data_IF_299031861690
#
_entry.id   IF_299031861690
#
_cell.length_a   1.000
_cell.length_b   1.000
_cell.length_c   1.000
_cell.angle_alpha   90.00
_cell.angle_beta   90.00
_cell.angle_gamma   90.00
#
_symmetry.space_group_name_H-M   'P 1'
#
loop_
_entity.id
_entity.type
_entity.pdbx_description
1 polymer ?
#
# COMPACT_ATOMS: atom_id res chain seq x y z
N UNK A 1 -13.87 10.80 24.40
CA UNK A 1 -13.22 9.22 24.94
C UNK A 1 -13.99 8.81 24.35
N UNK A 2 -13.54 7.35 23.01
CA UNK A 2 -14.01 6.12 22.65
C UNK A 2 -14.63 5.21 23.50
N UNK A 3 -15.77 4.99 23.45
CA UNK A 3 -15.98 3.43 24.45
C UNK A 3 -15.41 2.62 24.69
N UNK A 4 -14.84 2.15 25.45
CA UNK A 4 -14.19 0.69 25.71
C UNK A 4 -15.05 -0.35 25.03
N UNK A 5 -16.19 -0.31 24.46
CA UNK A 5 -16.92 -1.62 23.84
C UNK A 5 -16.26 -1.33 22.39
N UNK A 6 -15.53 -0.07 21.95
CA UNK A 6 -15.28 -0.25 20.75
C UNK A 6 -13.35 -0.56 20.48
N UNK A 7 -12.49 -0.35 21.17
CA UNK A 7 -11.44 0.05 21.29
C UNK A 7 -10.79 -1.42 20.47
N UNK A 8 -11.57 -2.99 21.28
CA UNK A 8 -11.01 -4.17 20.73
C UNK A 8 -11.21 -4.13 19.00
N UNK A 9 -12.03 -3.44 18.49
CA UNK A 9 -12.46 -3.05 16.94
C UNK A 9 -11.39 -2.96 16.16
N UNK A 10 -11.04 -1.34 16.52
CA UNK A 10 -9.89 -0.46 16.43
C UNK A 10 -8.50 -1.52 16.28
N UNK A 11 -8.23 -2.21 17.43
CA UNK A 11 -7.11 -2.74 17.57
C UNK A 11 -6.75 -3.63 15.96
N UNK A 12 -8.21 -4.83 16.10
CA UNK A 12 -8.30 -5.62 15.15
C UNK A 12 -7.90 -5.10 13.80
N UNK A 13 -8.44 -3.60 13.72
CA UNK A 13 -8.65 -3.26 12.54
C UNK A 13 -6.71 -2.74 12.06
N UNK A 14 -6.34 -2.40 13.12
CA UNK A 14 -5.03 -2.21 13.14
C UNK A 14 -4.78 -0.58 12.44
N UNK A 15 -5.93 0.08 12.78
CA UNK A 15 -6.24 1.29 12.20
C UNK A 15 -5.18 2.40 11.72
N UNK A 16 -4.25 2.38 12.03
CA UNK A 16 -2.76 3.30 12.28
C UNK A 16 -2.01 2.68 10.86
N UNK A 17 -2.03 1.92 10.22
CA UNK A 17 -1.47 0.89 8.80
C UNK A 17 -2.65 1.75 7.77
N UNK A 18 -3.86 2.15 7.85
CA UNK A 18 -4.49 2.24 6.42
C UNK A 18 -4.30 3.68 5.95
N UNK A 19 -3.32 4.41 6.76
CA UNK A 19 -2.65 5.89 6.41
C UNK A 19 -1.94 5.34 5.17
N UNK A 20 -0.98 4.07 4.90
CA UNK A 20 -0.34 3.93 3.74
C UNK A 20 -0.82 3.70 2.63
N UNK A 21 -2.41 2.92 3.03
CA UNK A 21 -3.18 2.36 1.71
C UNK A 21 -4.05 4.24 1.10
N UNK A 22 -3.91 4.53 1.95
CA UNK A 22 -4.84 5.84 1.47
C UNK A 22 -3.61 6.74 1.08
N UNK A 23 -2.28 6.36 1.21
CA UNK A 23 -0.85 7.08 0.41
C UNK A 23 -0.75 6.63 -1.08
N UNK A 24 -1.04 5.44 -1.52
CA UNK A 24 -1.52 4.73 -1.93
C UNK A 24 -2.05 5.46 -3.43
N UNK A 25 -3.39 5.56 -2.79
CA UNK A 25 -4.51 5.78 -3.59
C UNK A 25 -4.29 7.15 -4.13
N UNK A 26 -3.37 8.27 -3.36
CA UNK A 26 -3.07 9.57 -3.70
C UNK A 26 -1.49 9.31 -4.88
N UNK A 27 -1.43 8.19 -4.71
CA UNK A 27 -0.03 8.39 -5.85
C UNK A 27 -0.83 7.88 -6.49
N UNK A 28 -1.46 6.96 -7.12
CA UNK A 28 -2.54 6.93 -7.65
C UNK A 28 -3.28 7.26 -8.61
N UNK A 29 -4.01 8.30 -7.74
CA UNK A 29 -4.56 9.68 -8.16
C UNK A 29 -3.34 10.70 -8.63
N UNK A 30 -2.60 10.94 -8.48
CA UNK A 30 -1.19 11.86 -8.63
C UNK A 30 -0.70 11.41 -10.60
N UNK A 31 -0.51 9.91 -10.77
CA UNK A 31 0.17 9.83 -12.14
C UNK A 31 -0.91 9.46 -12.73
N UNK A 32 -2.21 9.14 -12.39
CA UNK A 32 -3.65 9.69 -12.89
C UNK A 32 -3.58 10.52 -13.91
N UNK A 33 -3.47 12.04 -13.38
CA UNK A 33 -3.74 13.54 -13.18
C UNK A 33 -5.04 13.65 -12.65
N UNK A 34 -5.45 12.72 -11.75
CA UNK A 34 -7.13 12.80 -11.19
C UNK A 34 -6.66 13.38 -9.57
N UNK A 35 -5.86 13.74 -9.17
CA UNK A 35 -5.65 13.64 -7.73
C UNK A 35 -6.46 15.21 -7.28
N UNK A 36 -6.20 16.46 -8.54
CA UNK A 36 -6.96 17.77 -8.46
C UNK A 36 -7.55 18.00 -9.68
N UNK A 37 -8.63 18.74 -9.44
CA UNK A 37 -9.75 19.07 -8.39
C UNK A 37 -9.84 17.72 -7.74
N UNK A 38 -10.63 18.05 -6.17
CA UNK A 38 -10.67 16.76 -5.65
C UNK A 38 -11.69 16.71 -5.54
N UNK A 39 -12.34 15.36 -6.29
CA UNK A 39 -14.16 14.71 -6.23
C UNK A 39 -14.42 14.16 -5.72
N UNK A 40 -15.85 13.60 -5.73
CA UNK A 40 -16.30 13.07 -5.14
C UNK A 40 -15.76 11.53 -4.81
N UNK A 41 -15.73 11.00 -6.66
CA UNK A 41 -15.08 10.04 -6.70
C UNK A 41 -13.35 9.84 -5.98
N UNK A 42 -12.63 10.63 -6.10
CA UNK A 42 -11.36 10.79 -5.27
C UNK A 42 -11.93 9.77 -3.87
N UNK A 43 -12.85 10.67 -2.84
CA UNK A 43 -13.46 10.05 -1.97
C UNK A 43 -13.50 8.74 -1.41
N UNK A 44 -14.72 8.41 -2.81
CA UNK A 44 -15.03 6.90 -2.64
C UNK A 44 -13.79 5.91 -2.66
N UNK A 45 -12.72 6.27 -3.23
CA UNK A 45 -11.70 5.42 -3.82
C UNK A 45 -10.76 5.37 -2.51
N UNK A 46 -10.99 6.15 -1.84
CA UNK A 46 -10.15 6.66 -0.39
C UNK A 46 -10.63 5.19 0.87
N UNK A 47 -12.17 5.49 0.52
CA UNK A 47 -13.00 4.16 1.20
C UNK A 47 -12.77 3.39 0.99
N UNK A 48 -13.07 2.92 -0.63
CA UNK A 48 -12.66 1.81 -1.40
C UNK A 48 -11.57 0.96 -0.49
N UNK A 49 -10.70 1.35 -0.71
CA UNK A 49 -8.90 0.95 -0.19
C UNK A 49 -9.04 1.10 1.31
N UNK A 50 -9.42 2.17 1.98
CA UNK A 50 -9.65 2.01 3.44
C UNK A 50 -10.55 0.45 3.92
N UNK A 51 -11.64 0.71 3.29
CA UNK A 51 -12.70 -0.80 3.54
C UNK A 51 -11.60 -2.50 2.98
N UNK A 52 -10.64 -2.00 1.75
CA UNK A 52 -10.65 -3.71 1.18
C UNK A 52 -9.23 -3.79 2.39
N UNK A 53 -8.46 -2.92 2.81
CA UNK A 53 -7.21 -2.89 3.15
C UNK A 53 -7.58 -3.55 5.18
N UNK A 54 -8.84 -2.82 5.05
CA UNK A 54 -9.04 -3.09 7.26
C UNK A 54 -9.84 -4.58 6.70
N UNK A 55 -10.47 -4.73 5.67
CA UNK A 55 -10.76 -6.28 5.77
C UNK A 55 -10.13 -7.43 6.06
N UNK A 56 -8.34 -6.93 5.18
CA UNK A 56 -7.39 -7.93 4.95
C UNK A 56 -7.07 -7.93 6.69
N UNK A 57 -6.72 -6.86 7.51
CA UNK A 57 -6.16 -6.77 8.75
C UNK A 57 -6.61 -7.87 9.44
N UNK A 58 -8.11 -7.55 9.61
CA UNK A 58 -9.50 -8.31 10.27
C UNK A 58 -9.12 -9.93 9.86
N UNK A 59 -9.48 -10.28 8.48
CA UNK A 59 -9.13 -11.61 8.16
C UNK A 59 -7.51 -12.15 8.39
N UNK A 60 -6.51 -11.11 8.34
CA UNK A 60 -5.55 -11.79 8.66
C UNK A 60 -5.56 -12.18 10.30
N UNK A 61 -6.23 -11.33 11.36
CA UNK A 61 -6.02 -12.07 12.87
C UNK A 61 -7.36 -13.15 12.66
N UNK A 62 -8.38 -13.57 11.96
CA UNK A 62 -9.12 -13.92 11.76
C UNK A 62 -8.59 -15.62 11.61
N UNK A 63 -7.97 -15.82 10.60
CA UNK A 63 -7.07 -16.44 9.84
C UNK A 63 -6.05 -17.60 11.11
N UNK A 64 -5.15 -16.30 11.32
CA UNK A 64 -4.16 -16.92 11.76
C UNK A 64 -4.66 -17.06 13.96
N UNK A 65 -5.57 -17.00 14.01
CA UNK A 65 -6.40 -17.17 15.39
C UNK A 65 -6.03 -18.38 16.36
N UNK A 66 -6.04 -19.51 15.42
CA UNK A 66 -5.16 -20.83 16.36
C UNK A 66 -3.94 -20.63 16.46
N UNK A 67 -3.13 -20.16 15.76
CA UNK A 67 -1.60 -19.91 16.18
C UNK A 67 -1.18 -18.62 17.24
N UNK A 68 -2.21 -17.38 17.16
CA UNK A 68 -2.38 -16.68 18.15
C UNK A 68 -2.81 -16.58 19.61
N UNK A 69 -3.33 -17.95 19.45
CA UNK A 69 -3.68 -18.42 20.70
C UNK A 69 -2.64 -18.88 21.42
N UNK A 70 -1.39 -19.32 20.86
CA UNK A 70 -0.25 -19.97 21.22
C UNK A 70 1.08 -19.11 21.51
N UNK A 71 1.17 -18.05 20.17
CA UNK A 71 2.28 -17.11 20.27
C UNK A 71 1.83 -15.58 20.41
N UNK A 72 0.37 -15.53 20.41
CA UNK A 72 0.07 -13.93 21.01
C UNK A 72 -1.56 -14.05 21.41
N UNK A 73 -1.50 -14.38 22.79
CA UNK A 73 -2.54 -14.88 23.60
C UNK A 73 -2.87 -13.73 23.94
N UNK A 74 -2.74 -12.06 23.56
CA UNK A 74 -3.12 -10.97 23.89
C UNK A 74 -3.67 -10.16 23.04
N UNK A 75 -3.91 -10.46 21.53
CA UNK A 75 -4.54 -10.53 20.84
C UNK A 75 -6.25 -10.41 20.59
N UNK A 76 -6.96 -10.07 20.13
CA UNK A 76 -8.47 -9.20 20.63
C UNK A 76 -8.82 -11.11 20.69
N UNK A 77 -9.24 -11.77 19.61
CA UNK A 77 -9.69 -12.87 19.32
C UNK A 77 -9.32 -14.02 20.01
N UNK A 78 -8.11 -14.20 20.07
CA UNK A 78 -7.44 -15.27 21.45
C UNK A 78 -8.14 -14.64 23.04
N UNK A 79 -8.11 -13.31 22.88
CA UNK A 79 -7.94 -12.89 24.33
C UNK A 79 -9.49 -12.92 24.99
N UNK A 80 -10.84 -13.28 23.56
CA UNK A 80 -12.01 -13.51 24.02
C UNK A 80 -12.70 -11.96 23.78
N UNK A 81 -12.37 -10.99 23.55
CA UNK A 81 -12.56 -9.51 23.25
C UNK A 81 -13.19 -9.39 22.11
N UNK A 82 -13.43 -10.28 21.10
CA UNK A 82 -13.93 -10.46 19.96
C UNK A 82 -14.24 -11.53 19.51
N UNK A 83 -15.05 -11.73 18.81
CA UNK A 83 -15.59 -13.30 18.85
C UNK A 83 -15.26 -13.81 17.48
N UNK A 84 -14.84 -15.05 16.59
CA UNK A 84 -14.40 -15.19 15.58
C UNK A 84 -15.08 -14.82 14.67
N UNK A 85 -16.32 -15.05 14.65
CA UNK A 85 -18.04 -14.94 13.62
C UNK A 85 -18.25 -13.31 13.99
N UNK A 86 -17.98 -12.86 14.71
CA UNK A 86 -17.63 -10.94 15.04
C UNK A 86 -16.71 -10.46 14.27
N UNK A 87 -15.11 -11.25 14.09
CA UNK A 87 -14.39 -10.88 13.36
C UNK A 87 -14.88 -10.91 11.57
N UNK A 88 -15.05 -11.97 11.04
CA UNK A 88 -15.64 -12.78 10.05
C UNK A 88 -15.99 -11.49 9.50
N UNK A 89 -17.71 -11.50 10.18
CA UNK A 89 -18.78 -10.34 9.67
C UNK A 89 -17.99 -9.10 9.97
N UNK A 90 -16.84 -8.52 10.58
CA UNK A 90 -16.73 -7.41 10.52
C UNK A 90 -15.63 -6.99 9.16
N UNK A 91 -14.69 -8.27 8.91
CA UNK A 91 -14.24 -8.24 7.59
C UNK A 91 -15.10 -8.43 6.30
N UNK A 92 -16.66 -9.57 6.30
CA UNK A 92 -17.20 -9.49 5.40
C UNK A 92 -17.88 -7.91 5.24
N UNK A 93 -18.28 -6.89 6.08
CA UNK A 93 -18.85 -5.87 5.88
C UNK A 93 -18.02 -4.55 5.41
N UNK A 94 -16.51 -4.68 6.21
CA UNK A 94 -15.40 -3.81 5.23
C UNK A 94 -14.77 -4.03 4.09
N UNK A 95 -15.12 -5.55 3.59
CA UNK A 95 -14.89 -5.98 2.24
C UNK A 95 -16.34 -5.55 1.62
N UNK A 96 -17.39 -5.29 1.70
CA UNK A 96 -18.38 -5.37 1.07
C UNK A 96 -18.74 -3.53 1.01
N UNK A 97 -18.19 -2.64 1.82
CA UNK A 97 -18.04 -1.07 1.70
C UNK A 97 -17.08 -0.83 1.02
N UNK A 98 -15.70 -1.44 0.76
CA UNK A 98 -14.57 -1.38 -0.11
C UNK A 98 -15.05 -1.47 -1.79
N UNK A 99 -15.81 -2.57 -2.02
CA UNK A 99 -16.46 -2.90 -3.51
C UNK A 99 -17.14 -1.82 -3.78
N UNK A 100 -18.82 -1.77 -2.95
CA UNK A 100 -19.28 -0.46 -3.09
C UNK A 100 -19.12 0.82 -3.22
N UNK A 101 -18.14 1.46 -2.04
CA UNK A 101 -17.27 2.43 -2.49
C UNK A 101 -16.29 2.65 -4.11
N UNK A 102 -16.19 1.65 -4.20
CA UNK A 102 -15.15 1.36 -5.67
C UNK A 102 -16.55 1.61 -6.46
N UNK A 103 -17.60 0.86 -6.63
CA UNK A 103 -18.45 1.14 -7.78
C UNK A 103 -19.08 2.24 -7.69
N UNK A 104 -19.38 3.19 -6.31
CA UNK A 104 -19.81 3.93 -6.56
C UNK A 104 -18.51 5.41 -7.12
N UNK A 105 -17.25 5.24 -6.54
CA UNK A 105 -16.30 6.05 -7.58
C UNK A 105 -15.75 6.26 -8.86
N UNK A 106 -16.29 4.66 -9.44
CA UNK A 106 -16.44 4.31 -11.19
C UNK A 106 -17.50 5.10 -10.85
N UNK A 107 -18.79 4.86 -10.77
CA UNK A 107 -20.18 5.52 -11.01
C UNK A 107 -20.53 7.13 -11.31
N UNK A 108 -19.38 7.96 -10.47
CA UNK A 108 -19.54 9.40 -10.16
C UNK A 108 -18.72 9.83 -10.82
N UNK A 109 -17.68 8.49 -11.49
CA UNK A 109 -16.31 9.32 -12.53
C UNK A 109 -16.87 9.00 -14.19
N UNK A 110 -18.34 9.08 -14.26
CA UNK A 110 -18.97 8.12 -15.46
C UNK A 110 -18.60 7.17 -16.08
N UNK A 111 -17.67 6.05 -15.31
CA UNK A 111 -16.90 4.72 -15.64
C UNK A 111 -17.17 3.59 -14.63
N UNK A 112 -18.40 3.38 -14.36
CA UNK A 112 -18.72 2.43 -13.51
C UNK A 112 -18.26 0.72 -13.00
N UNK A 113 -17.40 0.54 -14.11
CA UNK A 113 -16.40 -1.21 -14.10
C UNK A 113 -14.97 -0.12 -13.82
N UNK A 114 -15.01 0.70 -13.87
CA UNK A 114 -13.11 0.53 -14.09
C UNK A 114 -12.76 0.59 -12.54
N UNK A 115 -12.96 0.82 -11.71
CA UNK A 115 -12.82 0.97 -10.13
C UNK A 115 -13.01 -0.17 -9.65
N UNK A 116 -14.69 -0.99 -9.81
CA UNK A 116 -14.65 -2.23 -9.60
C UNK A 116 -13.70 -3.10 -10.16
N UNK A 117 -13.27 -3.27 -11.71
CA UNK A 117 -12.35 -4.07 -11.88
C UNK A 117 -11.28 -4.10 -11.47
N UNK A 118 -10.84 -3.03 -10.58
CA UNK A 118 -9.19 -3.06 -9.95
C UNK A 118 -9.23 -3.33 -8.71
N UNK A 119 -10.74 -3.43 -7.72
CA UNK A 119 -10.92 -3.54 -6.69
C UNK A 119 -11.67 -5.17 -6.13
N UNK A 120 -11.76 -5.64 -7.22
CA UNK A 120 -12.53 -7.02 -7.61
C UNK A 120 -10.83 -7.93 -7.52
N UNK A 121 -9.98 -7.58 -7.98
CA UNK A 121 -8.84 -8.51 -8.02
C UNK A 121 -8.14 -8.22 -6.72
N UNK A 122 -8.19 -7.15 -6.33
CA UNK A 122 -7.70 -6.54 -4.65
C UNK A 122 -8.05 -7.25 -4.00
N UNK A 123 -9.32 -7.51 -3.83
CA UNK A 123 -10.38 -8.10 -2.79
C UNK A 123 -10.02 -9.78 -3.03
N UNK A 124 -9.70 -10.06 -3.99
CA UNK A 124 -9.11 -11.45 -4.12
C UNK A 124 -7.73 -12.19 -3.96
N UNK A 125 -6.87 -10.98 -4.33
CA UNK A 125 -5.39 -11.06 -3.38
C UNK A 125 -5.07 -10.86 -2.22
N UNK A 126 -5.89 -9.91 -1.40
CA UNK A 126 -6.02 -9.73 0.01
C UNK A 126 -6.74 -11.10 0.97
N UNK A 127 -7.35 -11.78 0.06
CA UNK A 127 -8.35 -12.65 0.64
C UNK A 127 -7.05 -14.62 0.61
N UNK A 128 -6.52 -14.31 -1.10
CA UNK A 128 -5.76 -15.24 -0.97
C UNK A 128 -4.46 -15.36 -0.39
N UNK A 129 -4.31 -13.91 0.64
CA UNK A 129 -3.00 -13.87 1.18
C UNK A 129 -3.30 -14.48 2.32
N UNK A 130 -4.59 -13.88 2.98
CA UNK A 130 -4.81 -14.08 4.44
C UNK A 130 -5.44 -15.99 4.50
N UNK A 131 -6.04 -16.05 3.72
CA UNK A 131 -6.60 -17.59 3.80
C UNK A 131 -4.95 -19.03 3.56
N UNK A 132 -4.08 -18.31 3.37
CA UNK A 132 -2.90 -19.37 3.53
C UNK A 132 -2.04 -18.88 2.36
N UNK A 133 -2.27 -18.62 1.67
CA UNK A 133 -1.23 -17.86 1.14
C UNK A 133 0.30 -17.08 1.16
N UNK A 134 0.18 -16.76 2.67
CA UNK A 134 1.13 -15.71 3.24
C UNK A 134 2.19 -16.48 3.76
N UNK A 135 1.58 -18.07 3.84
CA UNK A 135 2.54 -19.01 4.66
C UNK A 135 3.19 -19.58 3.66
N UNK A 136 3.46 -19.85 2.28
CA UNK A 136 3.77 -20.38 0.81
C UNK A 136 5.07 -19.38 0.65
N UNK A 137 5.63 -19.70 -0.33
CA UNK A 137 6.52 -19.10 -1.19
C UNK A 137 6.27 -17.92 -2.28
N UNK A 138 4.27 -17.73 -2.23
CA UNK A 138 4.13 -16.80 -2.97
C UNK A 138 3.73 -15.69 -1.91
N UNK A 139 3.60 -15.75 -0.60
CA UNK A 139 3.10 -14.95 0.06
C UNK A 139 3.41 -13.33 -0.17
N UNK A 140 5.14 -13.19 -0.62
CA UNK A 140 5.64 -11.54 -0.30
C UNK A 140 4.92 -10.96 -1.85
N UNK A 141 4.94 -11.86 -2.98
CA UNK A 141 4.72 -11.78 -3.81
C UNK A 141 3.37 -11.69 -4.40
N UNK A 142 2.45 -12.01 -3.40
CA UNK A 142 0.52 -11.74 -2.99
C UNK A 142 0.66 -10.49 -2.40
N UNK A 143 1.24 -10.27 -1.71
CA UNK A 143 0.90 -8.80 -0.13
C UNK A 143 1.54 -7.93 -1.66
N UNK A 144 3.13 -8.03 -2.13
CA UNK A 144 3.28 -6.91 -3.56
C UNK A 144 2.31 -6.46 -4.46
N UNK A 145 1.58 -7.41 -5.13
CA UNK A 145 0.01 -7.54 -5.75
C UNK A 145 -0.62 -6.97 -5.23
N UNK A 146 -0.94 -6.96 -3.97
CA UNK A 146 -2.20 -6.19 -3.09
C UNK A 146 -1.52 -4.36 -3.05
N UNK A 147 -0.61 -4.77 -2.76
CA UNK A 147 -0.17 -2.99 -2.98
C UNK A 147 -0.10 -2.36 -4.26
N UNK A 148 -0.02 -3.03 -5.62
CA UNK A 148 0.40 -2.88 -6.60
C UNK A 148 -1.23 -2.39 -7.28
N UNK A 149 -1.82 -3.43 -6.67
CA UNK A 149 -3.25 -2.84 -6.93
C UNK A 149 -4.03 -1.97 -6.45
N UNK A 150 -3.41 -1.79 -5.36
CA UNK A 150 -4.03 -0.22 -4.49
C UNK A 150 -3.70 0.68 -4.91
N UNK A 151 -2.30 0.86 -5.43
CA UNK A 151 -2.41 1.76 -6.56
C UNK A 151 -2.86 1.99 -7.33
N UNK A 152 -2.89 0.53 -8.34
CA UNK A 152 -3.88 0.86 -9.51
C UNK A 152 -4.88 1.27 -10.00
N UNK A 153 -5.97 0.84 -7.86
CA UNK A 153 -7.50 1.67 -7.52
C UNK A 153 -7.07 2.91 -7.61
N UNK A 154 -6.35 3.94 -7.32
CA UNK A 154 -6.18 5.00 -7.38
C UNK A 154 -6.32 5.76 -8.40
N UNK A 155 -5.42 4.73 -9.08
CA UNK A 155 -5.06 5.20 -10.74
C UNK A 155 -6.28 4.85 -11.88
N UNK A 156 -7.27 3.78 -11.49
CA UNK A 156 -8.26 3.90 -12.08
C UNK A 156 -9.27 4.25 -13.20
N UNK A 157 -9.50 6.00 -12.42
CA UNK A 157 -10.31 6.62 -13.29
C UNK A 157 -9.48 7.49 -14.16
N UNK A 158 -8.58 6.74 -14.62
CA UNK A 158 -7.39 7.41 -15.48
C UNK A 158 -8.89 8.08 -16.61
N UNK A 159 -8.35 9.06 -17.62
CA UNK A 159 -8.93 9.48 -19.02
C UNK A 159 -8.50 7.69 -19.86
N UNK A 160 -9.75 7.57 -20.75
CA UNK A 160 -9.38 6.23 -21.24
C UNK A 160 -9.18 5.14 -20.84
N UNK A 161 -9.04 4.94 -19.58
CA UNK A 161 -9.29 3.73 -18.12
C UNK A 161 -7.96 2.77 -18.30
N UNK A 162 -7.56 2.08 -17.55
CA UNK A 162 -5.90 1.62 -17.46
C UNK A 162 -6.08 0.45 -18.41
N UNK A 163 -6.72 -0.07 -18.96
CA UNK A 163 -6.85 -1.10 -20.06
C UNK A 163 -7.20 -0.90 -21.15
N UNK A 164 -7.14 0.19 -21.45
CA UNK A 164 -7.94 1.03 -22.44
C UNK A 164 -6.70 0.36 -24.28
N UNK A 165 -6.92 -0.55 -25.01
CA UNK A 165 -5.82 -1.14 -25.78
C UNK A 165 -6.51 0.45 -26.65
N UNK A 166 -5.03 0.63 -27.51
CA UNK A 166 -4.11 1.47 -27.98
C UNK A 166 -5.16 1.94 -29.46
N UNK A 167 -6.53 1.79 -29.85
CA UNK A 167 -7.65 1.99 -30.82
C UNK A 167 -8.03 3.20 -30.81
N UNK A 168 -7.53 4.22 -30.21
CA UNK A 168 -8.03 5.66 -30.41
C UNK A 168 -6.61 6.74 -30.65
N UNK A 169 -5.84 6.46 -31.23
CA UNK A 169 -4.45 7.14 -31.40
C UNK A 169 -4.88 8.10 -31.97
N UNK A 170 -4.86 9.30 -31.33
CA UNK A 170 -4.86 10.76 -32.48
C UNK A 170 -3.92 10.99 -32.82
N UNK A 171 -4.44 11.52 -34.43
CA UNK A 171 -3.25 11.67 -35.29
C UNK A 171 -2.68 12.58 -35.34
N UNK A 172 -1.66 12.66 -34.83
CA UNK A 172 -0.65 14.32 -34.32
C UNK A 172 0.75 13.88 -33.84
N UNK A 173 1.38 14.28 -34.45
CA UNK A 173 2.83 14.69 -34.53
C UNK A 173 3.52 14.65 -33.19
N UNK A 174 2.86 14.76 -31.65
CA UNK A 174 3.19 15.20 -30.40
C UNK A 174 3.12 13.60 -29.57
N UNK A 175 3.52 12.66 -30.13
CA UNK A 175 3.11 11.20 -29.89
C UNK A 175 3.89 10.06 -29.13
N UNK A 176 5.16 10.68 -28.27
CA UNK A 176 6.17 9.86 -27.66
C UNK A 176 5.65 9.68 -26.10
N UNK A 177 5.23 11.05 -26.04
CA UNK A 177 4.98 11.23 -24.44
C UNK A 177 3.74 10.86 -23.68
N UNK A 178 2.25 10.77 -24.85
CA UNK A 178 1.18 10.10 -24.58
C UNK A 178 1.45 8.27 -24.22
N UNK A 179 1.73 7.62 -24.87
CA UNK A 179 2.00 6.50 -24.86
C UNK A 179 3.35 6.10 -23.22
N UNK A 180 3.90 6.97 -22.79
CA UNK A 180 4.85 6.59 -21.27
C UNK A 180 3.96 6.91 -20.64
N UNK A 181 3.11 8.65 -20.56
CA UNK A 181 2.20 8.67 -19.96
C UNK A 181 0.97 7.77 -19.09
N UNK A 182 0.48 6.28 -20.04
CA UNK A 182 0.03 5.85 -19.62
C UNK A 182 0.90 4.48 -18.74
N UNK A 183 1.55 4.33 -19.13
CA UNK A 183 2.97 3.07 -18.31
C UNK A 183 3.02 3.59 -16.93
N UNK A 184 2.74 4.98 -16.76
CA UNK A 184 3.07 5.41 -15.20
C UNK A 184 2.37 4.61 -14.04
N UNK A 185 1.08 4.79 -14.21
CA UNK A 185 0.50 3.87 -13.36
C UNK A 185 0.98 2.28 -13.07
N UNK A 186 1.55 1.59 -14.00
CA UNK A 186 1.64 0.15 -13.83
C UNK A 186 3.11 0.18 -13.01
N UNK A 187 4.18 1.07 -13.87
CA UNK A 187 5.56 1.26 -13.37
C UNK A 187 5.65 1.62 -11.79
N UNK A 188 4.83 2.78 -11.54
CA UNK A 188 4.55 2.95 -10.22
C UNK A 188 3.84 1.98 -9.48
N UNK A 189 3.32 1.13 -9.50
CA UNK A 189 2.20 0.39 -8.79
C UNK A 189 3.29 -1.10 -8.96
N UNK A 190 3.94 -1.56 -9.53
CA UNK A 190 4.53 -2.23 -9.97
C UNK A 190 5.93 -2.19 -9.09
N UNK A 191 6.54 -1.00 -8.86
CA UNK A 191 7.98 -0.96 -8.17
C UNK A 191 7.48 -1.08 -6.95
N UNK A 192 6.30 -0.19 -6.21
CA UNK A 192 5.80 0.04 -5.21
C UNK A 192 5.14 -1.56 -4.86
N UNK A 193 4.75 -2.49 -5.29
CA UNK A 193 4.53 -3.97 -5.24
C UNK A 193 6.29 -5.07 -4.88
N UNK A 194 6.80 -4.64 -5.71
CA UNK A 194 8.08 -5.26 -5.56
C UNK A 194 9.12 -4.72 -3.88
N UNK A 195 8.67 -3.40 -4.01
CA UNK A 195 9.22 -2.76 -2.33
C UNK A 195 8.56 -3.93 -1.38
N UNK A 196 7.52 -3.94 -1.59
CA UNK A 196 6.33 -4.38 -0.24
C UNK A 196 6.48 -6.05 -0.49
N UNK A 197 6.37 -6.39 -1.33
CA UNK A 197 7.04 -7.64 -1.45
C UNK A 197 8.49 -7.91 -0.82
N UNK A 198 9.54 -7.23 -0.58
CA UNK A 198 11.05 -6.86 -0.63
C UNK A 198 10.38 -7.19 1.03
N UNK A 199 9.93 -6.36 1.45
CA UNK A 199 9.37 -5.51 3.53
C UNK A 199 8.74 -7.04 3.90
N UNK A 200 8.15 -8.09 3.05
CA UNK A 200 7.31 -9.01 3.47
C UNK A 200 7.85 -10.40 3.17
N UNK A 201 9.53 -10.10 2.61
CA UNK A 201 10.57 -11.05 2.64
C UNK A 201 11.31 -10.70 3.74
N UNK A 202 11.64 -9.20 4.52
CA UNK A 202 12.51 -9.10 5.19
C UNK A 202 11.65 -9.69 6.73
N UNK A 203 10.46 -9.24 6.91
CA UNK A 203 9.64 -9.90 8.13
C UNK A 203 9.64 -11.27 8.88
N UNK A 204 9.23 -11.90 7.46
CA UNK A 204 8.84 -13.36 7.46
C UNK A 204 9.64 -14.16 9.00
N UNK A 205 11.27 -13.56 9.04
CA UNK A 205 11.07 -14.28 10.50
C UNK A 205 11.17 -13.24 11.69
N UNK A 206 10.60 -12.43 11.53
CA UNK A 206 10.73 -11.23 12.34
C UNK A 206 10.59 -11.51 13.82
N UNK A 207 9.45 -12.10 14.21
CA UNK A 207 9.30 -12.83 15.63
C UNK A 207 10.55 -14.00 15.86
N UNK A 208 11.56 -14.87 14.94
CA UNK A 208 12.75 -15.41 15.92
C UNK A 208 14.01 -15.40 15.19
N UNK A 209 15.09 -16.28 14.69
CA UNK A 209 16.18 -15.51 14.62
C UNK A 209 16.37 -15.80 13.12
N UNK A 210 16.45 -14.51 12.43
CA UNK A 210 16.40 -14.18 10.18
C UNK A 210 17.69 -14.63 10.46
N UNK A 211 18.07 -14.83 9.47
CA UNK A 211 19.34 -15.10 8.96
C UNK A 211 20.28 -13.72 8.12
N UNK A 212 21.38 -13.94 7.77
CA UNK A 212 21.63 -12.56 7.16
C UNK A 212 21.50 -12.64 5.57
N UNK A 213 21.49 -13.78 5.23
CA UNK A 213 21.07 -14.05 3.50
C UNK A 213 19.30 -13.83 3.78
N UNK A 214 18.95 -14.18 3.84
CA UNK A 214 17.29 -13.94 3.72
C UNK A 214 17.56 -12.24 3.95
N UNK A 215 17.53 -11.75 4.74
CA UNK A 215 17.32 -10.32 5.08
C UNK A 215 18.51 -9.39 3.99
N UNK A 216 19.54 -9.52 3.41
CA UNK A 216 20.29 -9.66 2.23
C UNK A 216 19.42 -9.59 0.58
N UNK A 217 18.97 -10.70 0.43
CA UNK A 217 17.93 -11.11 -0.65
C UNK A 217 16.65 -10.31 -0.43
N UNK A 218 16.06 -10.05 1.03
CA UNK A 218 14.47 -9.04 0.93
C UNK A 218 15.21 -7.63 0.98
N UNK A 219 16.43 -7.12 1.47
CA UNK A 219 17.08 -5.98 1.10
C UNK A 219 16.94 -5.95 -0.71
N UNK A 220 17.82 -6.78 -0.87
CA UNK A 220 17.91 -6.26 -2.26
C UNK A 220 16.41 -6.35 -3.29
N UNK A 221 15.29 -7.08 -2.93
CA UNK A 221 14.23 -6.81 -3.45
C UNK A 221 13.93 -5.60 -3.18
N UNK A 222 13.68 -4.94 -2.29
CA UNK A 222 13.55 -3.70 -1.49
C UNK A 222 14.21 -2.63 -2.59
N UNK A 223 15.74 -2.35 -3.47
CA UNK A 223 16.39 -1.65 -3.40
C UNK A 223 16.11 -1.65 -5.07
N UNK A 224 15.21 -3.07 -5.56
CA UNK A 224 14.69 -3.15 -6.35
C UNK A 224 13.94 -2.55 -6.73
N UNK A 225 12.69 -2.49 -6.15
CA UNK A 225 11.30 -1.47 -6.22
C UNK A 225 11.85 -0.12 -6.19
N UNK A 226 12.66 0.66 -5.86
CA UNK A 226 13.29 2.20 -4.99
C UNK A 226 14.20 2.11 -6.64
N UNK A 227 14.78 1.14 -7.43
CA UNK A 227 15.84 1.29 -8.62
C UNK A 227 14.58 1.71 -9.99
N UNK A 228 13.70 1.01 -9.77
CA UNK A 228 12.46 0.71 -10.69
C UNK A 228 11.50 2.27 -10.77
N UNK A 229 11.77 2.88 -9.49
CA UNK A 229 11.24 3.75 -9.27
C UNK A 229 11.70 4.83 -9.78
N UNK A 230 13.23 4.87 -9.38
CA UNK A 230 14.29 5.98 -9.69
C UNK A 230 14.69 5.88 -11.02
N UNK A 231 14.53 5.03 -11.72
CA UNK A 231 14.85 4.70 -13.25
C UNK A 231 13.21 5.72 -13.75
N UNK A 232 12.14 5.37 -13.82
CA UNK A 232 11.14 5.97 -13.97
C UNK A 232 11.00 7.41 -13.89
N UNK A 233 11.42 7.86 -12.50
CA UNK A 233 11.17 8.88 -12.63
C UNK A 233 12.49 10.36 -13.37
N UNK A 234 13.52 9.61 -13.76
CA UNK A 234 14.52 10.24 -14.69
C UNK A 234 13.71 9.97 -16.43
N UNK A 235 13.42 8.71 -16.37
CA UNK A 235 13.90 8.60 -18.08
C UNK A 235 12.12 8.21 -18.41
N UNK A 236 11.22 8.47 -17.43
CA UNK A 236 9.71 8.33 -17.42
C UNK A 236 9.67 9.80 -18.16
N UNK A 237 8.14 10.07 -18.37
CA UNK A 237 7.10 10.94 -18.61
C UNK A 237 7.82 12.36 -17.27
N UNK A 238 8.57 13.04 -17.74
CA UNK A 238 8.53 14.32 -16.61
C UNK A 238 8.24 15.39 -16.71
N UNK A 239 6.59 15.58 -16.67
CA UNK A 239 5.80 16.74 -17.25
C UNK A 239 6.36 18.33 -16.41
N UNK A 240 6.85 18.12 -15.63
CA UNK A 240 7.10 19.60 -14.42
C UNK A 240 8.57 19.58 -14.56
N UNK A 241 9.33 18.63 -14.81
CA UNK A 241 11.10 19.14 -14.81
C UNK A 241 11.44 18.69 -13.49
N UNK A 242 11.18 17.90 -12.65
CA UNK A 242 10.91 17.58 -10.99
C UNK A 242 11.56 16.17 -11.04
N UNK A 243 12.24 15.50 -12.20
CA UNK A 243 12.76 13.95 -11.64
C UNK A 243 13.83 14.03 -11.00
N UNK A 244 14.59 14.67 -11.58
CA UNK A 244 16.22 14.57 -10.15
C UNK A 244 15.66 14.96 -9.07
N UNK A 245 15.13 16.06 -8.54
CA UNK A 245 14.98 16.86 -7.13
C UNK A 245 13.79 15.58 -6.62
N UNK A 246 12.84 14.52 -7.26
CA UNK A 246 12.16 13.29 -7.11
C UNK A 246 13.19 12.47 -6.79
N UNK A 247 14.35 12.58 -7.56
CA UNK A 247 15.44 11.09 -7.29
C UNK A 247 15.98 11.64 -6.08
N UNK A 248 16.50 12.72 -5.86
CA UNK A 248 17.40 12.93 -4.64
C UNK A 248 16.38 12.64 -3.42
N UNK A 249 15.31 13.25 -3.31
CA UNK A 249 14.33 12.66 -2.29
C UNK A 249 14.19 10.81 -1.88
N UNK A 250 14.09 10.29 -3.03
CA UNK A 250 14.29 9.16 -3.15
C UNK A 250 15.18 8.18 -2.63
N UNK A 251 16.50 8.90 -3.20
CA UNK A 251 17.87 8.37 -2.48
C UNK A 251 17.83 8.78 -1.20
N UNK A 252 17.97 9.82 -0.48
CA UNK A 252 17.35 10.40 0.83
C UNK A 252 16.28 8.87 1.72
N UNK A 253 15.42 8.92 0.85
CA UNK A 253 14.44 7.44 1.71
C UNK A 253 15.62 6.21 1.20
N UNK A 254 16.18 5.81 0.75
CA UNK A 254 16.92 4.69 0.45
C UNK A 254 17.67 4.24 1.45
N UNK A 255 18.52 5.92 1.38
CA UNK A 255 19.67 5.83 2.88
C UNK A 255 18.81 5.54 3.87
N UNK A 256 17.63 5.90 4.81
CA UNK A 256 16.86 5.70 6.01
C UNK A 256 16.69 4.03 5.78
N UNK A 257 16.11 3.73 4.97
CA UNK A 257 15.88 2.55 4.73
C UNK A 257 17.21 1.24 4.70
N UNK A 258 17.61 1.29 3.62
CA UNK A 258 18.99 0.81 4.20
C UNK A 258 20.26 1.08 5.07
N UNK A 259 19.98 2.35 5.80
CA UNK A 259 20.65 1.96 6.92
C UNK A 259 19.68 1.23 8.20
N UNK A 260 18.42 1.18 8.11
CA UNK A 260 17.68 0.08 9.00
C UNK A 260 17.62 -1.02 8.92
N UNK A 261 17.52 -1.21 7.28
CA UNK A 261 18.42 -2.83 6.80
C UNK A 261 19.42 -3.46 7.39
N UNK A 262 20.31 -2.31 7.61
CA UNK A 262 21.73 -2.70 8.11
C UNK A 262 22.02 -3.05 9.16
N UNK A 263 21.21 -2.15 10.37
CA UNK A 263 21.47 -2.81 11.14
C UNK A 263 20.87 -3.95 11.63
N UNK A 264 19.79 -4.36 10.82
CA UNK A 264 19.24 -6.01 11.12
C UNK A 264 19.88 -6.43 10.59
N UNK A 265 20.41 -6.59 9.68
CA UNK A 265 21.75 -7.85 8.97
C UNK A 265 22.72 -8.17 9.97
N UNK A 266 23.16 -6.63 10.62
CA UNK A 266 24.36 -6.69 11.48
C UNK A 266 23.78 -7.95 12.64
N UNK A 267 22.90 -7.91 13.04
CA UNK A 267 22.19 -7.97 14.34
C UNK A 267 20.75 -8.72 13.70
N UNK A 268 20.91 -9.96 13.37
CA UNK A 268 19.48 -10.77 12.73
C UNK A 268 18.50 -11.20 13.75
N UNK A 269 18.86 -10.60 15.03
CA UNK A 269 17.58 -10.59 16.40
C UNK A 269 16.41 -10.41 15.86
N UNK A 270 15.02 -10.81 16.79
CA UNK A 270 13.87 -9.96 16.83
C UNK A 270 13.40 -8.64 16.55
N UNK A 271 14.34 -8.21 17.50
CA UNK A 271 14.06 -6.85 18.18
C UNK A 271 14.62 -5.54 16.78
N UNK A 272 15.88 -5.86 16.04
CA UNK A 272 16.68 -5.19 15.53
C UNK A 272 15.38 -5.35 13.59
N UNK A 273 15.74 -6.35 13.85
CA UNK A 273 14.57 -6.99 12.29
C UNK A 273 12.94 -6.20 12.63
N UNK A 274 12.55 -6.30 13.51
CA UNK A 274 10.91 -5.66 13.69
C UNK A 274 11.07 -4.33 13.66
N UNK A 275 12.42 -3.04 14.35
CA UNK A 275 12.46 -2.17 14.27
C UNK A 275 12.57 -1.54 12.41
N UNK A 276 13.58 -2.82 11.60
CA UNK A 276 13.74 -2.38 10.51
C UNK A 276 12.09 -2.33 9.56
N UNK A 277 11.84 -3.32 9.98
CA UNK A 277 10.01 -3.87 9.05
C UNK A 277 9.42 -2.45 9.46
N UNK A 278 9.20 -2.25 11.02
CA UNK A 278 8.55 -0.60 11.01
C UNK A 278 8.91 0.53 10.06
N UNK A 279 10.24 0.67 10.35
CA UNK A 279 11.07 1.49 9.13
C UNK A 279 10.44 1.33 8.03
N UNK A 280 10.57 0.24 7.32
CA UNK A 280 10.16 0.29 5.23
C UNK A 280 8.62 0.18 5.48
N UNK A 281 7.90 0.03 6.39
CA UNK A 281 6.34 -0.23 6.31
C UNK A 281 6.08 1.67 6.06
N UNK A 282 6.41 2.34 7.15
CA UNK A 282 6.48 3.54 7.88
C UNK A 282 7.15 4.85 6.50
N UNK A 283 7.89 4.27 5.74
CA UNK A 283 8.56 5.06 4.68
C UNK A 283 7.85 4.88 3.34
N UNK A 284 6.58 3.23 3.14
CA UNK A 284 6.15 3.75 1.89
C UNK A 284 5.36 4.71 1.73
N UNK A 285 4.39 5.67 2.71
CA UNK A 285 4.35 7.03 2.58
C UNK A 285 4.82 8.53 2.04
N UNK A 286 6.27 8.27 2.63
CA UNK A 286 6.85 8.92 1.87
C UNK A 286 6.96 8.74 0.41
N UNK A 287 7.56 7.30 -0.19
CA UNK A 287 7.68 7.01 -1.09
C UNK A 287 6.59 7.74 -2.15
N UNK A 288 5.35 7.14 -1.66
CA UNK A 288 4.29 7.52 -2.55
C UNK A 288 3.89 9.17 -2.11
N UNK A 289 4.67 10.42 -1.11
CA UNK A 289 4.54 11.72 -1.22
C UNK A 289 5.56 12.03 -2.50
N UNK A 290 6.78 10.86 -2.44
CA UNK A 290 7.69 11.61 -3.98
C UNK A 290 6.86 10.86 -5.17
N UNK A 291 6.59 10.00 -5.34
CA UNK A 291 5.66 10.15 -6.46
C UNK A 291 4.45 11.41 -6.96
N UNK A 292 3.37 11.89 -5.98
CA UNK A 292 2.81 12.82 -5.85
C UNK A 292 3.35 13.81 -6.14
N UNK A 293 4.80 14.17 -5.83
CA UNK A 293 5.47 15.48 -5.79
C UNK A 293 6.15 15.45 -7.40
N UNK A 294 6.16 14.24 -7.98
CA UNK A 294 6.85 14.37 -9.48
C UNK A 294 5.87 14.62 -10.44
N UNK A 295 4.71 13.98 -9.82
CA UNK A 295 3.27 14.10 -11.22
C UNK A 295 2.16 14.79 -10.79
N UNK A 296 2.03 15.60 -9.28
CA UNK A 296 1.31 16.65 -9.28
C UNK A 296 1.98 18.37 -9.24
N UNK A 297 1.37 19.42 -10.09
CA UNK A 297 1.79 20.48 -10.26
C UNK A 297 1.59 21.66 -8.71
N UNK A 298 1.02 21.06 -7.85
CA UNK A 298 1.25 21.52 -6.79
C UNK A 298 2.16 20.52 -5.50
N UNK A 299 2.87 21.08 -5.20
CA UNK A 299 3.90 20.49 -3.92
C UNK A 299 3.27 20.25 -2.99
N UNK A 300 1.66 21.40 -2.54
CA UNK A 300 1.56 21.07 -0.69
C UNK A 300 0.49 19.83 -1.09
N UNK A 301 -0.12 19.03 -1.72
CA UNK A 301 -0.62 17.61 -2.02
C UNK A 301 0.58 16.51 -1.81
N UNK A 302 1.68 16.83 -1.90
CA UNK A 302 2.86 15.76 -1.84
C UNK A 302 3.22 15.60 -0.12
N UNK A 303 3.21 17.25 -0.15
CA UNK A 303 3.16 17.94 2.09
C UNK A 303 2.10 16.94 2.52
N UNK A 304 1.02 17.02 2.22
CA UNK A 304 -0.30 15.90 2.39
C UNK A 304 0.08 14.97 2.82
N UNK A 305 0.12 14.36 1.90
CA UNK A 305 0.33 13.02 1.63
C UNK A 305 1.55 12.86 2.68
N UNK A 306 2.75 13.51 2.74
CA UNK A 306 3.75 12.85 4.12
C UNK A 306 3.01 13.29 5.13
N UNK A 307 2.71 13.84 5.57
CA UNK A 307 2.00 14.26 6.95
C UNK A 307 1.21 12.87 7.44
N UNK A 308 0.48 12.62 6.52
CA UNK A 308 -0.07 11.21 7.15
C UNK A 308 0.87 9.89 7.96
N UNK A 309 1.88 10.29 7.77
CA UNK A 309 3.01 9.32 8.36
C UNK A 309 2.45 10.24 10.23
N UNK A 310 2.11 11.08 10.10
CA UNK A 310 1.97 11.63 11.68
C UNK A 310 0.87 10.91 12.10
N UNK A 311 -0.66 11.13 11.83
CA UNK A 311 -1.60 10.25 12.32
C UNK A 311 -1.11 8.30 12.48
N UNK A 312 -0.40 8.13 11.45
CA UNK A 312 -0.23 6.82 11.27
C UNK A 312 0.85 6.40 12.76
N UNK A 313 1.75 7.29 12.91
CA UNK A 313 2.73 7.14 13.94
C UNK A 313 1.77 7.40 15.31
N UNK A 314 0.89 8.40 15.35
CA UNK A 314 0.18 8.59 16.82
C UNK A 314 -0.48 7.43 17.24
N UNK A 315 -1.73 7.09 16.04
CA UNK A 315 -2.35 5.62 16.60
C UNK A 315 -1.50 4.50 16.52
N UNK A 316 -0.83 4.34 15.92
CA UNK A 316 0.51 3.39 16.13
C UNK A 316 0.73 2.87 17.25
N UNK A 317 1.26 4.13 18.46
CA UNK A 317 1.66 4.29 19.52
C UNK A 317 -0.02 3.84 20.65
N UNK A 318 -0.76 4.29 20.14
CA UNK A 318 -2.25 4.33 21.07
C UNK A 318 -2.58 3.09 21.19
N UNK A 319 -2.99 2.15 19.74
CA UNK A 319 -3.65 1.24 19.63
C UNK A 319 -2.53 -0.03 19.26
N UNK A 320 -0.37 -0.04 20.08
CA UNK A 320 -0.02 -0.61 19.68
C UNK A 320 -0.40 -1.82 20.11
N UNK A 321 -0.54 -2.99 19.54
CA UNK A 321 -0.55 -4.36 20.28
C UNK A 321 0.89 -5.33 20.35
N UNK A 322 0.94 -5.03 21.29
CA UNK A 322 2.24 -5.94 21.90
C UNK A 322 1.87 -7.25 21.86
#
# INVERSE_FOLDING_TARGET
MIPNSWMPCLRICRLAAVFSALSNIAAGLAVSGRLSPWTAANGWLCLASAGLYLAGMVWNDYFDRDIDAIERPRRPIPAGQVTALGAWRLGLGLLVTGLVASALAGWNAGHPGHALGVAIPLALAVWAYDAGGKQTLAGPWLMGACRSLNVLLGASLMAGGLFASGAEMPSGRDNVVEPLSRLAPWVVAGALGLYVAGVTLFAKDEAGQSTRRKLAIALLVVNLGLAVLAGWLVWGADPLGRGQRAVLALAMVAVVINRAGWRAWQNPGPVPVQQGVRTLLSWIIIIDAVVVFHHHPDPRWAIGVAALLWPARLLGRWLAIT
#
